data_IF_904293278623
#
_entry.id   IF_904293278623
#
_cell.length_a   1.000
_cell.length_b   1.000
_cell.length_c   1.000
_cell.angle_alpha   90.00
_cell.angle_beta   90.00
_cell.angle_gamma   90.00
#
_symmetry.space_group_name_H-M   'P 1'
#
loop_
_entity.id
_entity.type
_entity.pdbx_description
1 polymer ?
#
# COMPACT_ATOMS: atom_id res chain seq x y z
N UNK A 1 10.02 -28.51 10.10
CA UNK A 1 9.71 -28.61 8.87
C UNK A 1 9.27 -27.27 8.83
N UNK A 2 10.91 -26.49 8.24
CA UNK A 2 10.53 -25.13 7.40
C UNK A 2 10.08 -24.97 6.48
N UNK A 3 8.25 -24.43 6.51
CA UNK A 3 7.11 -24.03 5.55
C UNK A 3 8.14 -22.69 4.80
N UNK A 4 8.56 -22.63 3.51
CA UNK A 4 9.18 -21.94 3.11
C UNK A 4 7.94 -20.58 2.98
N UNK A 5 8.10 -19.23 3.25
CA UNK A 5 7.33 -18.06 3.11
C UNK A 5 6.67 -18.20 1.78
N UNK A 6 5.20 -18.24 1.40
CA UNK A 6 4.63 -18.49 0.62
C UNK A 6 3.96 -16.91 0.62
N UNK A 7 4.65 -15.71 -0.04
CA UNK A 7 3.86 -14.68 -0.35
C UNK A 7 3.32 -14.50 -1.77
N UNK A 8 2.83 -15.86 -2.14
CA UNK A 8 1.76 -15.52 -3.35
C UNK A 8 0.56 -16.28 -3.02
N UNK A 9 0.62 -16.88 -2.13
CA UNK A 9 -0.90 -17.05 -1.24
C UNK A 9 -1.64 -16.20 -0.74
N UNK A 10 -0.96 -14.51 -0.70
CA UNK A 10 -2.34 -13.27 -0.31
C UNK A 10 -2.25 -12.40 -1.62
N UNK A 11 -1.69 -13.26 -2.70
CA UNK A 11 -1.61 -11.93 -3.54
C UNK A 11 -2.75 -12.14 -4.64
N UNK A 12 -2.90 -10.67 -4.96
CA UNK A 12 -4.36 -10.47 -5.79
C UNK A 12 -4.40 -11.20 -7.47
N UNK A 13 -5.05 -12.10 -7.69
CA UNK A 13 -4.89 -12.70 -8.61
C UNK A 13 -5.51 -11.83 -10.65
N UNK A 14 -6.65 -11.04 -9.74
CA UNK A 14 -7.00 -10.03 -10.83
C UNK A 14 -7.38 -8.69 -10.17
N UNK A 15 -6.16 -7.29 -11.31
CA UNK A 15 -6.22 -6.47 -10.90
C UNK A 15 -6.77 -5.28 -11.52
N UNK A 16 -7.53 -4.51 -11.26
CA UNK A 16 -8.14 -3.51 -12.43
C UNK A 16 -7.00 -3.16 -13.32
N UNK A 17 -7.52 -2.23 -14.33
CA UNK A 17 -6.59 -2.22 -15.24
C UNK A 17 -5.50 -0.85 -14.39
N UNK A 18 -6.45 -0.03 -14.09
CA UNK A 18 -5.50 1.14 -13.40
C UNK A 18 -5.52 0.98 -12.00
N UNK A 19 -4.21 1.69 -11.27
CA UNK A 19 -3.98 1.85 -10.10
C UNK A 19 -3.94 3.22 -10.24
N UNK A 20 -4.41 3.96 -8.36
CA UNK A 20 -3.94 5.14 -8.08
C UNK A 20 -3.23 5.81 -7.18
N UNK A 21 -1.87 6.12 -7.25
CA UNK A 21 -1.43 6.65 -6.29
C UNK A 21 -0.97 7.25 -5.72
N UNK A 22 -1.26 8.32 -4.06
CA UNK A 22 -1.37 9.27 -4.03
C UNK A 22 0.15 9.42 -3.45
N UNK A 23 0.80 10.29 -3.86
CA UNK A 23 2.50 10.80 -3.67
C UNK A 23 2.32 12.02 -2.85
N UNK A 24 3.02 12.34 -1.16
CA UNK A 24 2.73 13.49 -0.29
C UNK A 24 4.07 13.31 0.23
N UNK A 25 4.99 14.60 1.02
CA UNK A 25 5.56 14.89 1.67
C UNK A 25 5.84 13.67 3.16
N UNK A 26 6.74 12.82 2.84
CA UNK A 26 6.71 11.81 4.30
C UNK A 26 6.18 10.31 3.47
N UNK A 27 5.91 10.36 1.84
CA UNK A 27 5.46 8.86 1.50
C UNK A 27 6.85 7.78 1.39
N UNK A 28 6.43 6.75 1.78
CA UNK A 28 7.37 5.59 2.25
C UNK A 28 7.63 5.02 1.25
N UNK A 29 7.51 5.47 -0.12
CA UNK A 29 7.89 5.41 -1.19
C UNK A 29 7.93 6.79 -2.05
N UNK A 30 9.56 6.34 -2.91
CA UNK A 30 10.15 7.35 -3.97
C UNK A 30 9.73 7.03 -5.29
N UNK A 31 9.71 8.56 -5.86
CA UNK A 31 9.56 8.05 -7.24
C UNK A 31 10.84 8.27 -8.23
N UNK A 32 11.35 7.28 -9.26
CA UNK A 32 12.26 7.41 -10.27
C UNK A 32 12.68 8.01 -11.19
N UNK A 33 13.61 8.36 -11.69
CA UNK A 33 13.31 9.37 -12.94
C UNK A 33 12.66 8.30 -14.35
N UNK A 34 12.83 7.02 -13.88
CA UNK A 34 11.97 5.53 -14.96
C UNK A 34 10.69 6.14 -14.98
N UNK A 35 10.02 6.82 -14.13
CA UNK A 35 8.35 6.36 -13.80
C UNK A 35 8.18 5.50 -12.80
N UNK A 36 9.28 4.64 -12.49
CA UNK A 36 8.33 3.93 -11.78
C UNK A 36 8.41 4.21 -9.88
N UNK A 37 7.72 3.09 -9.19
CA UNK A 37 7.56 3.64 -7.73
C UNK A 37 8.72 2.16 -6.74
N UNK A 38 9.35 2.65 -6.09
CA UNK A 38 10.33 2.02 -4.94
C UNK A 38 10.02 2.11 -3.45
N UNK A 39 9.93 1.21 -2.77
CA UNK A 39 9.97 1.69 -1.50
C UNK A 39 11.24 1.96 -1.28
N UNK A 40 10.70 2.91 -0.01
CA UNK A 40 12.15 3.54 0.99
C UNK A 40 12.99 2.44 1.15
N UNK A 41 12.66 1.00 1.43
CA UNK A 41 13.69 0.46 1.67
C UNK A 41 13.80 -1.21 1.22
N UNK A 42 14.76 -2.02 1.54
CA UNK A 42 14.71 -3.33 0.94
C UNK A 42 14.65 -4.31 1.93
N UNK A 43 13.67 -4.10 2.95
CA UNK A 43 13.18 -5.30 3.63
C UNK A 43 12.27 -6.47 2.64
N UNK A 44 13.31 -7.57 3.20
CA UNK A 44 13.01 -8.68 2.98
C UNK A 44 12.16 -9.22 3.76
N UNK A 45 10.67 -9.96 3.59
CA UNK A 45 9.63 -10.67 4.52
C UNK A 45 10.15 -12.05 4.33
N UNK A 46 10.24 -12.36 5.74
CA UNK A 46 10.88 -14.16 5.98
C UNK A 46 9.89 -15.09 6.17
N UNK A 47 8.51 -14.51 7.17
CA UNK A 47 8.04 -15.20 7.53
C UNK A 47 6.61 -14.98 7.63
N UNK A 48 5.68 -15.52 7.73
CA UNK A 48 3.95 -14.63 8.08
C UNK A 48 3.95 -13.84 9.51
N UNK A 49 4.75 -14.43 10.38
CA UNK A 49 4.89 -13.37 11.77
C UNK A 49 5.11 -12.16 10.87
N UNK A 50 6.61 -12.00 10.63
CA UNK A 50 7.52 -10.93 9.82
C UNK A 50 6.30 -10.35 8.82
N UNK A 51 5.74 -10.76 7.95
CA UNK A 51 4.63 -10.05 7.59
C UNK A 51 3.46 -9.48 8.02
N UNK A 52 3.62 -10.05 8.80
CA UNK A 52 2.20 -9.43 9.82
C UNK A 52 2.67 -8.12 10.69
N UNK A 53 3.77 -8.43 11.27
CA UNK A 53 3.99 -7.25 11.80
C UNK A 53 4.40 -6.18 10.68
N UNK A 54 4.85 -6.12 9.47
CA UNK A 54 5.03 -5.18 8.63
C UNK A 54 4.23 -4.59 8.05
N UNK A 55 3.07 -5.64 7.66
CA UNK A 55 1.82 -4.80 7.35
C UNK A 55 1.20 -4.26 8.12
N UNK A 56 1.35 -4.48 9.76
CA UNK A 56 0.24 -4.01 10.52
C UNK A 56 1.15 -2.32 10.69
N UNK A 57 2.59 -2.23 10.88
CA UNK A 57 3.21 -0.63 10.72
C UNK A 57 2.49 -0.04 9.81
N UNK A 58 2.88 -0.44 8.55
CA UNK A 58 2.84 0.03 7.16
C UNK A 58 0.84 0.13 6.96
N UNK A 59 0.09 -0.38 7.71
CA UNK A 59 -1.21 0.48 8.03
C UNK A 59 -1.90 0.97 8.76
N UNK A 60 -0.93 1.25 9.82
CA UNK A 60 -0.80 2.17 11.05
C UNK A 60 0.19 3.45 10.68
N UNK A 61 0.65 3.33 9.61
CA UNK A 61 1.55 4.48 9.00
C UNK A 61 2.64 4.98 10.70
N UNK A 62 3.05 3.80 10.96
CA UNK A 62 4.44 3.88 12.08
C UNK A 62 6.11 4.38 11.17
N UNK A 63 6.42 5.40 11.67
CA UNK A 63 7.89 5.65 11.08
C UNK A 63 8.56 4.46 10.68
N UNK A 64 8.25 3.15 10.86
CA UNK A 64 8.93 2.30 10.46
C UNK A 64 9.26 2.10 8.63
N UNK A 65 10.67 1.74 8.51
CA UNK A 65 10.87 1.36 6.91
C UNK A 65 9.90 0.15 6.58
N UNK A 66 9.12 0.40 5.01
CA UNK A 66 8.01 -0.32 5.07
C UNK A 66 8.45 -0.60 3.18
N UNK A 67 8.39 -1.79 3.29
CA UNK A 67 8.59 -2.74 1.57
C UNK A 67 7.47 -2.06 0.82
N UNK A 68 6.20 -1.96 1.01
CA UNK A 68 5.31 -1.76 0.50
C UNK A 68 4.69 -0.37 -0.12
N UNK A 69 4.60 -0.50 -1.36
CA UNK A 69 4.14 0.78 -2.12
C UNK A 69 2.30 0.83 -1.75
N UNK A 70 1.59 1.93 -1.08
CA UNK A 70 0.20 1.69 -1.05
C UNK A 70 -0.11 2.48 -2.64
N UNK A 71 -1.36 1.97 -3.45
CA UNK A 71 -2.04 2.63 -4.35
C UNK A 71 -3.82 2.18 -3.84
N UNK A 72 -4.32 2.88 -4.34
CA UNK A 72 -5.84 2.65 -4.77
C UNK A 72 -6.34 1.97 -6.06
N UNK A 73 -7.29 1.38 -5.94
CA UNK A 73 -8.13 0.73 -7.30
C UNK A 73 -8.93 1.97 -7.54
N UNK A 74 -9.32 2.82 -6.92
CA UNK A 74 -10.59 3.66 -7.47
C UNK A 74 -10.06 5.52 -7.33
N UNK A 75 -9.91 6.14 -8.36
CA UNK A 75 -9.82 7.22 -8.05
C UNK A 75 -10.14 8.55 -7.59
N UNK A 76 -12.12 7.83 -7.08
CA UNK A 76 -12.60 8.97 -6.00
C UNK A 76 -12.06 8.84 -4.92
N UNK A 77 -11.70 7.41 -4.66
CA UNK A 77 -11.32 6.94 -3.41
C UNK A 77 -10.12 7.39 -2.89
N UNK A 78 -9.20 7.35 -3.78
CA UNK A 78 -7.35 8.15 -3.50
C UNK A 78 -8.27 9.39 -3.42
N UNK A 79 -8.69 10.29 -3.79
CA UNK A 79 -9.09 11.71 -3.86
C UNK A 79 -9.48 11.97 -2.18
N UNK A 80 -10.51 10.97 -2.34
CA UNK A 80 -11.30 11.53 -0.91
C UNK A 80 -10.27 11.17 0.17
N UNK A 81 -9.42 9.63 -0.19
CA UNK A 81 -8.34 9.89 1.12
C UNK A 81 -7.25 11.27 1.33
N UNK A 82 -6.71 11.83 0.04
CA UNK A 82 -6.20 12.81 0.14
C UNK A 82 -6.24 13.89 0.92
N UNK A 83 -7.97 14.22 0.23
CA UNK A 83 -8.51 15.68 0.93
C UNK A 83 -8.75 15.26 2.64
N UNK A 84 -8.84 14.23 2.64
CA UNK A 84 -9.52 13.78 4.23
C UNK A 84 -7.67 13.59 5.17
N UNK A 85 -6.84 14.25 4.77
CA UNK A 85 -5.42 13.51 5.23
C UNK A 85 -4.31 14.97 5.47
N UNK A 86 -4.54 16.06 4.19
CA UNK A 86 -4.02 17.00 3.84
C UNK A 86 -3.21 17.69 5.24
N UNK A 87 -4.73 17.44 6.23
CA UNK A 87 -3.96 18.74 7.58
C UNK A 87 -3.30 17.20 8.51
N UNK A 88 -3.52 16.19 8.52
CA UNK A 88 -2.57 15.10 9.13
C UNK A 88 -1.68 15.60 9.09
N UNK A 89 -1.15 15.55 7.28
CA UNK A 89 0.20 15.44 6.58
C UNK A 89 1.00 15.75 6.94
N UNK A 90 0.57 17.21 7.09
CA UNK A 90 1.18 18.48 7.66
C UNK A 90 1.57 19.25 6.31
N UNK A 91 1.31 18.88 4.96
CA UNK A 91 1.14 19.65 3.56
C UNK A 91 0.49 20.44 3.65
N UNK A 92 0.65 21.04 2.23
CA UNK A 92 -0.66 21.96 1.15
C UNK A 92 -1.54 20.25 0.52
N UNK A 93 -2.54 21.18 -0.50
CA UNK A 93 -2.87 20.20 -0.85
C UNK A 93 -1.76 20.39 -2.66
N UNK A 94 -1.39 21.59 -2.72
CA UNK A 94 -0.09 21.56 -4.11
C UNK A 94 0.55 20.63 -3.87
N UNK A 95 1.46 19.87 -2.85
CA UNK A 95 2.25 18.88 -2.67
C UNK A 95 1.83 17.42 -2.50
N UNK A 96 0.44 17.10 -3.06
CA UNK A 96 0.11 16.16 -2.99
C UNK A 96 -0.64 16.07 -4.35
N UNK A 97 -0.26 15.10 -4.63
CA UNK A 97 -0.31 14.45 -6.31
C UNK A 97 -0.92 12.85 -6.45
N UNK A 98 -1.79 12.73 -7.45
CA UNK A 98 -2.07 11.57 -7.92
C UNK A 98 -1.79 10.96 -9.16
N UNK A 99 -1.00 9.96 -8.72
CA UNK A 99 -0.42 9.57 -10.33
C UNK A 99 -1.47 8.06 -10.55
N UNK A 100 -1.30 8.04 -12.18
CA UNK A 100 -1.80 6.57 -12.67
C UNK A 100 -0.72 5.28 -12.80
N UNK A 101 -1.48 4.27 -12.05
CA UNK A 101 -0.03 3.15 -12.83
C UNK A 101 -1.38 2.42 -13.74
N UNK A 102 -0.76 2.06 -15.28
CA UNK A 102 -1.06 0.90 -15.74
C UNK A 102 -0.64 -0.38 -15.60
N UNK A 103 -1.50 -1.00 -14.78
CA UNK A 103 -1.19 -2.04 -13.97
C UNK A 103 -0.76 -2.99 -15.31
N UNK A 104 -1.18 -3.00 -16.84
CA UNK A 104 -0.36 -4.00 -17.52
C UNK A 104 1.19 -3.73 -17.95
N UNK A 105 1.62 -2.62 -16.92
CA UNK A 105 2.98 -2.18 -16.95
C UNK A 105 3.88 -2.73 -15.84
N UNK A 106 3.30 -3.22 -14.36
CA UNK A 106 3.88 -3.80 -14.11
C UNK A 106 4.94 -4.47 -14.04
N UNK A 107 6.29 -4.27 -13.82
CA UNK A 107 7.42 -5.56 -13.72
C UNK A 107 6.81 -6.90 -13.30
N UNK A 108 7.74 -8.23 -14.38
CA UNK A 108 7.52 -9.42 -13.91
C UNK A 108 7.99 -9.78 -12.31
N UNK A 109 6.32 -10.55 -11.94
CA UNK A 109 6.49 -10.66 -10.38
C UNK A 109 6.35 -9.73 -9.48
N UNK A 110 5.85 -8.59 -9.84
CA UNK A 110 5.24 -7.74 -8.95
C UNK A 110 4.19 -8.63 -8.28
N UNK A 111 4.18 -7.98 -6.55
CA UNK A 111 3.26 -8.93 -5.94
C UNK A 111 2.49 -7.61 -5.57
N UNK A 112 0.59 -7.77 -5.97
CA UNK A 112 -0.42 -6.76 -5.11
C UNK A 112 -0.98 -7.63 -4.43
N UNK A 113 -0.83 -6.86 -3.37
CA UNK A 113 -1.81 -7.50 -1.92
C UNK A 113 -2.65 -6.91 -2.25
N UNK A 114 -4.28 -7.51 -1.75
CA UNK A 114 -5.40 -6.72 -1.44
C UNK A 114 -5.23 -6.31 0.40
N UNK A 115 -5.42 -4.88 0.75
CA UNK A 115 -5.34 -4.51 2.24
C UNK A 115 -6.37 -5.09 3.20
N UNK A 116 -7.43 -5.15 2.47
CA UNK A 116 -8.61 -5.61 3.30
C UNK A 116 -8.19 -7.25 3.16
N UNK A 117 -8.13 -7.76 2.72
CA UNK A 117 -8.03 -9.19 2.50
C UNK A 117 -6.01 -9.59 3.60
N UNK A 118 -5.23 -8.67 3.16
CA UNK A 118 -4.60 -9.24 3.70
C UNK A 118 -5.06 -8.66 5.63
N UNK A 119 -5.26 -7.51 5.71
CA UNK A 119 -5.96 -7.77 7.54
C UNK A 119 -6.00 -8.89 7.87
N UNK A 120 -7.45 -9.04 7.37
CA UNK A 120 -8.13 -10.17 7.36
C UNK A 120 -7.56 -11.43 7.57
N UNK A 121 -7.04 -11.80 6.99
CA UNK A 121 -6.09 -13.09 7.03
C UNK A 121 -5.10 -13.50 8.09
N UNK A 122 -4.39 -12.06 8.37
CA UNK A 122 -3.53 -11.83 9.35
C UNK A 122 -3.80 -11.89 10.39
N UNK A 123 -5.05 -11.52 10.54
CA UNK A 123 -5.72 -10.89 11.77
C UNK A 123 -4.98 -9.38 12.41
N UNK A 124 -4.78 -8.39 11.37
CA UNK A 124 -4.01 -7.26 12.01
C UNK A 124 -5.53 -6.48 12.59
N UNK A 125 -4.94 -6.31 13.76
CA UNK A 125 -5.94 -5.79 14.67
C UNK A 125 -5.92 -3.87 14.31
N UNK A 126 -6.85 -3.73 13.75
CA UNK A 126 -7.26 -2.04 13.66
C UNK A 126 -8.18 -1.31 14.41
N UNK A 127 -7.56 0.17 15.41
CA UNK A 127 -8.46 0.40 16.31
C UNK A 127 -9.67 1.29 16.09
N UNK A 128 -10.14 1.69 14.19
CA UNK A 128 -11.15 1.75 13.35
C UNK A 128 -12.05 0.89 12.58
N UNK A 129 -13.56 1.09 12.12
CA UNK A 129 -13.76 0.35 11.16
C UNK A 129 -13.37 1.54 10.14
N UNK A 130 -13.57 2.53 10.46
CA UNK A 130 -14.25 3.77 9.37
C UNK A 130 -12.23 4.02 8.66
N UNK A 131 -11.25 3.22 8.90
CA UNK A 131 -10.30 3.01 7.88
C UNK A 131 -10.22 2.05 7.19
N UNK A 132 -10.70 0.93 7.67
CA UNK A 132 -10.98 -0.51 6.46
C UNK A 132 -11.93 0.09 5.18
N UNK A 133 -12.96 0.58 5.30
CA UNK A 133 -13.60 2.04 4.67
C UNK A 133 -12.62 2.69 3.29
N UNK A 134 -10.85 2.63 4.35
CA UNK A 134 -10.19 3.86 3.53
C UNK A 134 -8.92 2.92 2.40
N UNK A 135 -9.07 1.22 2.52
CA UNK A 135 -8.86 0.38 1.75
C UNK A 135 -9.94 -0.73 0.73
N UNK A 136 -11.39 -0.63 1.12
CA UNK A 136 -11.77 -1.04 0.50
C UNK A 136 -13.56 -0.64 0.86
N UNK A 137 -14.20 -0.43 0.41
CA UNK A 137 -15.69 -0.53 -0.04
C UNK A 137 -16.02 1.08 -0.84
N UNK A 138 -16.50 0.51 -1.99
CA UNK A 138 -17.50 1.28 -2.93
C UNK A 138 -18.96 1.45 -1.96
#
# INVERSE_FOLDING_TARGET
>A
MSGHFDADAYKRNSLPKTFYRVTYPGSQARDEDTGDYVSDTNLEISDNLHLKQVAENHFYWRREPSPFVSVFSDKKHALNWAYRRVDRLNCGLDEVYISKIDTAKLPLGTRVFDATFLVGVLDIYHPSPQSLNLYGKT
#
